data_IF_236528956261
#
_entry.id   IF_236528956261
#
_cell.length_a   1.000
_cell.length_b   1.000
_cell.length_c   1.000
_cell.angle_alpha   90.00
_cell.angle_beta   90.00
_cell.angle_gamma   90.00
#
_symmetry.space_group_name_H-M   'P 1'
#
loop_
_entity.id
_entity.type
_entity.pdbx_description
1 polymer ?
#
# COMPACT_ATOMS: atom_id res chain seq x y z
N UNK A 1 -3.21 -21.84 16.35
CA UNK A 1 -2.44 -22.09 15.05
C UNK A 1 -2.76 -21.12 13.91
N UNK A 2 -2.61 -20.00 13.14
CA UNK A 2 -2.99 -19.38 12.63
C UNK A 2 -2.11 -19.64 10.85
N UNK A 3 -3.21 -20.70 9.95
CA UNK A 3 -2.94 -20.74 8.83
C UNK A 3 -3.41 -20.45 7.87
N UNK A 4 -3.75 -18.75 7.82
CA UNK A 4 -3.91 -18.19 6.31
C UNK A 4 -3.23 -18.11 5.10
N UNK A 5 -3.22 -18.65 4.20
CA UNK A 5 -2.46 -18.42 2.78
C UNK A 5 -2.68 -16.80 2.73
N UNK A 6 -1.39 -16.27 2.59
CA UNK A 6 -1.31 -14.80 2.49
C UNK A 6 -1.64 -14.66 0.94
N UNK A 7 -1.81 -13.76 0.23
CA UNK A 7 -1.86 -13.24 -0.98
C UNK A 7 -0.24 -13.59 -1.76
N UNK A 8 -0.50 -14.29 -2.71
CA UNK A 8 0.34 -14.19 -3.25
C UNK A 8 0.74 -13.05 -3.98
N UNK A 9 2.59 -12.41 -3.83
CA UNK A 9 2.71 -11.51 -4.75
C UNK A 9 3.79 -11.65 -5.60
N UNK A 10 3.35 -11.39 -6.86
CA UNK A 10 4.14 -11.21 -8.25
C UNK A 10 5.29 -9.70 -8.12
N UNK A 11 6.02 -10.18 -8.75
CA UNK A 11 6.78 -9.14 -9.16
C UNK A 11 6.53 -8.51 -10.79
N UNK A 12 6.62 -7.79 -10.70
CA UNK A 12 5.42 -6.79 -11.42
C UNK A 12 6.82 -6.05 -12.48
N UNK A 13 7.27 -5.40 -11.58
CA UNK A 13 8.29 -4.51 -12.35
C UNK A 13 9.79 -4.27 -11.47
N UNK A 14 10.65 -2.98 -12.10
CA UNK A 14 11.57 -2.89 -11.24
C UNK A 14 12.32 -1.36 -11.86
N UNK A 15 12.49 -0.51 -10.85
CA UNK A 15 13.19 0.77 -10.93
C UNK A 15 14.49 1.09 -10.44
N UNK A 16 15.62 1.43 -11.73
CA UNK A 16 16.94 1.44 -11.49
C UNK A 16 16.89 2.82 -10.09
N UNK A 17 17.94 2.46 -9.11
CA UNK A 17 18.20 3.73 -8.37
C UNK A 17 18.41 4.48 -8.72
N UNK A 18 19.49 4.80 -10.13
CA UNK A 18 19.90 6.04 -10.22
C UNK A 18 20.62 5.22 -11.98
N UNK A 19 19.70 4.85 -13.14
CA UNK A 19 20.22 4.79 -14.33
C UNK A 19 21.76 5.02 -14.90
N UNK A 20 22.23 5.99 -14.40
CA UNK A 20 23.56 6.95 -14.45
C UNK A 20 24.65 6.58 -13.71
N UNK A 21 24.14 5.46 -12.85
CA UNK A 21 25.12 5.40 -11.42
C UNK A 21 24.79 4.21 -10.61
N UNK A 22 25.39 2.94 -10.99
CA UNK A 22 25.26 2.06 -10.25
C UNK A 22 25.58 1.35 -9.03
N UNK A 23 26.52 2.66 -8.21
CA UNK A 23 26.55 2.95 -6.79
C UNK A 23 25.42 3.55 -6.17
N UNK A 24 24.91 4.08 -7.09
CA UNK A 24 23.41 4.45 -5.97
C UNK A 24 22.53 3.61 -5.47
N UNK A 25 23.08 4.04 -3.84
CA UNK A 25 21.74 3.42 -2.98
C UNK A 25 20.46 3.77 -2.93
N UNK A 26 19.19 3.16 -2.86
CA UNK A 26 17.72 4.08 -2.30
C UNK A 26 18.26 4.28 -1.04
N UNK A 27 17.67 5.41 -0.69
CA UNK A 27 17.97 5.43 0.93
C UNK A 27 16.40 6.31 1.49
N UNK A 28 14.75 6.54 0.25
CA UNK A 28 13.59 6.32 0.82
C UNK A 28 12.53 6.21 -0.20
N UNK A 29 11.74 5.59 0.61
CA UNK A 29 11.01 5.42 -0.95
C UNK A 29 9.07 5.43 -0.01
N UNK A 30 8.14 6.56 -0.77
CA UNK A 30 6.72 6.96 -0.34
C UNK A 30 5.97 6.45 -1.54
N UNK A 31 4.96 5.82 -1.56
CA UNK A 31 3.98 6.05 -2.15
C UNK A 31 2.87 7.08 -2.16
N UNK A 32 2.42 7.40 -3.40
CA UNK A 32 1.26 8.57 -3.01
C UNK A 32 -0.17 8.24 -2.45
N UNK A 33 -0.64 8.87 -1.81
CA UNK A 33 -1.77 8.91 -1.70
C UNK A 33 -3.10 7.55 -2.19
N UNK A 34 -2.73 8.06 -3.70
CA UNK A 34 -3.46 7.09 -4.89
C UNK A 34 -2.67 5.57 -5.05
N UNK A 35 -1.82 5.71 -4.85
CA UNK A 35 -1.05 4.68 -4.98
C UNK A 35 -0.37 4.68 -6.63
N UNK A 36 -0.86 5.74 -7.52
CA UNK A 36 -0.74 5.50 -8.63
C UNK A 36 0.83 6.44 -8.99
N UNK A 37 1.35 6.81 -8.11
CA UNK A 37 2.74 7.07 -7.98
C UNK A 37 3.61 6.39 -7.12
N UNK A 38 5.00 6.45 -7.42
CA UNK A 38 5.94 5.93 -6.28
C UNK A 38 7.19 7.19 -6.33
N UNK A 39 7.23 7.62 -4.89
CA UNK A 39 8.71 8.65 -5.26
C UNK A 39 9.96 7.45 -4.19
N UNK A 40 10.85 7.66 -5.51
CA UNK A 40 12.36 7.36 -4.92
C UNK A 40 13.29 8.44 -4.70
N UNK A 41 14.14 8.42 -3.54
CA UNK A 41 15.32 9.24 -3.23
C UNK A 41 16.50 8.17 -3.13
N UNK A 42 17.71 8.26 -4.48
CA UNK A 42 18.06 7.74 -3.73
C UNK A 42 19.44 8.96 -3.77
N UNK A 43 20.77 8.10 -3.68
CA UNK A 43 22.35 8.51 -3.11
C UNK A 43 23.60 7.86 -3.71
N UNK A 44 24.18 8.91 -4.46
CA UNK A 44 25.47 7.85 -5.17
C UNK A 44 26.34 8.85 -5.18
N UNK A 45 27.05 8.55 -5.31
CA UNK A 45 28.85 9.24 -5.47
C UNK A 45 28.86 10.60 -5.67
N UNK A 46 28.20 11.14 -6.97
CA UNK A 46 28.15 12.47 -7.42
C UNK A 46 26.63 13.36 -6.95
N UNK A 47 25.68 12.91 -7.19
CA UNK A 47 24.33 13.00 -6.74
C UNK A 47 23.57 12.36 -5.79
N UNK A 48 22.33 13.05 -5.55
CA UNK A 48 21.41 12.63 -4.79
C UNK A 48 20.24 13.20 -5.71
N UNK A 49 19.27 12.25 -5.78
CA UNK A 49 18.23 12.41 -6.87
C UNK A 49 16.85 12.26 -6.29
N UNK A 50 15.59 12.59 -6.25
CA UNK A 50 14.44 11.89 -5.84
C UNK A 50 13.82 12.22 -7.37
N UNK A 51 13.37 11.01 -7.77
CA UNK A 51 12.30 10.77 -9.02
C UNK A 51 11.31 9.82 -8.40
N UNK A 52 10.08 10.26 -9.30
CA UNK A 52 8.86 10.08 -9.39
C UNK A 52 8.41 9.35 -10.33
N UNK A 53 7.91 7.82 -10.30
CA UNK A 53 7.48 6.87 -11.11
C UNK A 53 6.22 6.74 -11.54
N UNK A 54 5.20 6.83 -12.76
CA UNK A 54 4.16 6.03 -12.46
C UNK A 54 4.24 4.38 -12.12
N UNK A 55 3.41 4.12 -11.18
CA UNK A 55 3.08 2.63 -10.66
C UNK A 55 2.89 1.93 -11.64
N UNK A 56 1.92 2.18 -12.79
CA UNK A 56 1.15 0.91 -13.85
C UNK A 56 2.55 1.09 -15.05
N UNK A 57 3.15 1.85 -15.17
CA UNK A 57 3.70 2.04 -16.20
C UNK A 57 5.64 2.12 -16.43
N UNK A 58 5.70 2.53 -15.00
CA UNK A 58 6.93 2.48 -14.07
C UNK A 58 7.52 3.59 -15.59
N UNK A 59 7.03 4.64 -15.95
CA UNK A 59 7.44 5.76 -16.76
C UNK A 59 8.00 6.81 -15.41
N UNK A 60 9.20 7.34 -15.62
CA UNK A 60 9.53 8.37 -14.69
C UNK A 60 8.74 9.71 -15.51
N UNK A 61 8.21 10.28 -13.68
CA UNK A 61 7.40 11.66 -14.39
C UNK A 61 7.84 12.27 -13.72
N UNK A 62 8.79 12.52 -12.80
CA UNK A 62 9.65 13.66 -12.09
C UNK A 62 11.12 13.26 -11.92
N UNK A 63 11.92 14.22 -12.06
CA UNK A 63 13.33 14.58 -11.58
C UNK A 63 13.04 15.30 -10.73
N UNK A 64 14.00 15.64 -9.45
CA UNK A 64 14.81 16.82 -8.83
C UNK A 64 15.73 16.43 -7.91
N UNK A 65 17.07 17.32 -8.22
CA UNK A 65 17.91 16.79 -7.81
C UNK A 65 18.05 17.38 -6.44
N UNK A 66 18.71 16.70 -5.58
CA UNK A 66 18.22 17.01 -3.98
C UNK A 66 20.33 17.86 -3.22
N UNK A 67 19.98 18.85 -3.34
CA UNK A 67 21.23 19.42 -3.28
C UNK A 67 20.60 20.55 -1.87
N UNK A 68 21.78 21.04 -1.19
CA UNK A 68 21.68 21.99 -0.18
C UNK A 68 23.06 22.82 -0.19
N UNK A 69 22.45 24.17 -0.26
CA UNK A 69 23.65 25.34 -0.18
C UNK A 69 24.48 25.45 1.22
N UNK A 70 25.33 25.09 1.33
CA UNK A 70 26.00 25.28 2.90
C UNK A 70 26.01 26.94 3.10
N UNK A 71 27.03 27.36 4.19
CA UNK A 71 27.24 28.60 4.54
C UNK A 71 28.22 29.66 3.54
N UNK A 72 28.68 28.89 2.96
CA UNK A 72 29.22 29.57 2.19
C UNK A 72 28.95 30.02 0.32
N UNK A 73 27.48 29.34 0.32
CA UNK A 73 26.82 29.01 -0.71
C UNK A 73 27.44 28.05 -1.72
N UNK A 74 27.54 27.45 -1.49
CA UNK A 74 28.83 25.77 -2.42
C UNK A 74 27.53 25.19 -2.09
N UNK A 75 26.88 24.18 -3.48
CA UNK A 75 26.18 23.20 -3.46
C UNK A 75 26.20 21.99 -3.10
N UNK A 76 25.89 20.93 -1.84
CA UNK A 76 26.50 19.61 -1.54
C UNK A 76 25.12 19.03 -2.02
N UNK A 77 25.65 17.79 -2.47
CA UNK A 77 24.45 16.38 -2.79
C UNK A 77 24.22 16.13 -1.21
N UNK A 78 22.39 15.93 -0.83
CA UNK A 78 22.11 15.54 0.37
C UNK A 78 21.88 14.53 0.25
N UNK A 79 21.94 13.73 0.91
CA UNK A 79 20.90 12.33 1.36
C UNK A 79 19.20 12.54 2.06
N UNK A 80 18.21 12.11 0.88
CA UNK A 80 17.15 11.93 1.41
C UNK A 80 17.13 10.67 2.18
N UNK A 81 16.87 10.76 3.80
CA UNK A 81 16.49 9.74 4.75
C UNK A 81 15.05 9.24 4.99
N UNK A 82 14.10 10.11 4.69
CA UNK A 82 12.47 10.03 4.49
C UNK A 82 11.72 10.84 3.78
N UNK A 83 11.20 10.05 3.28
CA UNK A 83 10.39 10.81 2.39
C UNK A 83 8.46 10.63 2.96
N UNK A 84 7.50 12.05 2.45
CA UNK A 84 6.09 11.90 2.70
C UNK A 84 5.02 12.70 1.92
N UNK A 85 4.55 11.82 1.41
CA UNK A 85 3.59 12.99 0.32
C UNK A 85 2.71 14.05 0.60
N UNK A 86 2.81 14.93 0.35
CA UNK A 86 1.46 15.67 0.58
C UNK A 86 -0.03 15.27 0.15
N UNK A 87 -1.04 14.86 1.43
CA UNK A 87 -2.69 14.69 1.15
C UNK A 87 -2.94 14.85 -0.19
N UNK A 88 -2.73 16.13 -0.81
CA UNK A 88 -3.11 16.42 -2.27
C UNK A 88 -2.76 15.88 -3.50
N UNK A 89 -1.37 14.61 -3.28
CA UNK A 89 -0.66 14.58 -3.84
C UNK A 89 -0.08 15.11 -5.24
N UNK A 90 0.50 16.66 -4.84
CA UNK A 90 0.82 17.50 -5.41
C UNK A 90 2.13 17.98 -5.35
N UNK A 91 2.42 16.83 -4.05
CA UNK A 91 4.15 17.39 -4.00
C UNK A 91 4.51 16.26 -2.74
N UNK A 92 5.94 16.22 -2.94
CA UNK A 92 6.78 14.72 -1.77
C UNK A 92 7.19 15.63 -1.17
N UNK A 93 7.72 15.67 0.29
CA UNK A 93 8.10 16.56 1.33
C UNK A 93 9.11 15.36 1.46
N UNK A 94 10.52 16.22 1.69
CA UNK A 94 11.80 15.10 1.54
C UNK A 94 12.50 16.07 3.06
N UNK A 95 12.76 15.18 3.53
CA UNK A 95 13.76 15.25 4.77
C UNK A 95 14.91 14.72 4.36
N UNK A 96 16.01 15.48 5.38
CA UNK A 96 17.41 14.81 4.74
C UNK A 96 18.35 15.00 6.07
N UNK A 97 19.86 14.33 5.74
CA UNK A 97 20.70 13.91 7.07
C UNK A 97 21.26 15.26 7.23
N UNK A 98 21.04 16.12 6.77
CA UNK A 98 21.23 17.68 7.71
C UNK A 98 20.37 18.50 8.43
N UNK A 99 19.28 17.86 8.13
CA UNK A 99 17.53 18.52 8.96
C UNK A 99 16.93 19.50 8.25
N UNK A 100 17.45 19.64 7.12
CA UNK A 100 16.44 20.11 5.98
C UNK A 100 15.52 19.52 5.64
N UNK A 101 14.38 19.95 5.36
CA UNK A 101 13.22 19.85 5.12
C UNK A 101 12.68 20.53 3.73
N UNK A 102 12.15 20.22 2.61
CA UNK A 102 11.74 20.94 1.56
C UNK A 102 10.36 20.09 1.23
N UNK A 103 10.02 20.83 0.05
CA UNK A 103 8.65 20.29 -0.63
C UNK A 103 8.65 20.32 -2.17
N UNK A 104 9.09 19.46 -2.65
CA UNK A 104 9.32 19.10 -4.43
C UNK A 104 7.80 18.93 -5.52
N UNK A 105 7.69 20.47 -5.86
CA UNK A 105 6.02 19.88 -6.45
C UNK A 105 5.94 19.09 -7.98
N UNK A 106 4.83 18.58 -7.69
CA UNK A 106 4.66 17.56 -9.28
C UNK A 106 3.69 18.20 -10.05
N UNK A 107 3.29 19.59 -9.85
CA UNK A 107 2.55 20.65 -10.87
C UNK A 107 3.54 21.06 -11.44
N UNK A 108 4.80 21.83 -11.09
CA UNK A 108 5.26 23.72 -11.05
C UNK A 108 6.50 22.32 -11.42
N UNK A 109 7.47 22.29 -12.75
CA UNK A 109 8.56 22.40 -12.83
C UNK A 109 9.94 23.06 -12.30
N UNK A 110 9.53 24.41 -11.87
CA UNK A 110 10.39 25.79 -11.57
C UNK A 110 10.34 25.93 -10.03
N UNK A 111 9.51 25.90 -9.07
CA UNK A 111 9.51 25.88 -7.83
C UNK A 111 9.79 24.44 -7.01
N UNK A 112 10.98 24.09 -6.65
CA UNK A 112 11.12 23.10 -5.65
C UNK A 112 11.29 24.68 -4.24
N UNK A 113 10.14 24.43 -3.12
CA UNK A 113 10.18 24.87 -2.14
C UNK A 113 11.64 25.30 -1.47
N UNK A 114 11.44 26.48 -0.94
CA UNK A 114 12.61 26.94 0.10
C UNK A 114 12.86 25.65 1.02
N UNK A 115 14.01 25.58 1.43
CA UNK A 115 15.24 24.57 2.13
C UNK A 115 14.52 24.89 3.06
N UNK A 116 13.49 24.21 4.65
CA UNK A 116 13.67 24.56 5.79
C UNK A 116 14.64 23.75 6.59
N UNK A 117 15.83 24.47 7.36
CA UNK A 117 16.60 24.22 8.56
C UNK A 117 15.43 24.08 9.67
N UNK A 118 15.37 22.79 10.20
CA UNK A 118 14.91 22.79 11.52
C UNK A 118 15.43 22.05 12.42
N UNK A 119 16.68 22.45 12.28
CA UNK A 119 17.85 22.08 12.97
C UNK A 119 18.23 20.40 13.92
N UNK A 120 18.59 19.87 14.72
CA UNK A 120 18.88 18.60 15.38
C UNK A 120 18.93 17.05 14.48
N UNK A 121 19.58 17.60 13.77
CA UNK A 121 20.34 16.67 12.87
C UNK A 121 18.93 15.95 11.96
N UNK A 122 20.01 15.19 11.00
CA UNK A 122 18.75 14.30 10.42
C UNK A 122 17.64 13.64 10.58
N UNK A 123 16.92 14.46 9.51
CA UNK A 123 15.50 14.05 9.52
C UNK A 123 14.85 12.44 9.71
N UNK A 124 14.16 11.76 11.24
CA UNK A 124 14.27 10.58 10.83
C UNK A 124 12.72 9.87 10.25
N UNK A 125 12.04 10.92 10.00
CA UNK A 125 10.43 10.63 9.85
C UNK A 125 9.60 11.07 9.84
N UNK A 126 9.15 11.16 9.06
CA UNK A 126 7.54 12.14 8.61
C UNK A 126 5.99 11.41 9.29
N UNK A 127 5.09 11.96 10.08
CA UNK A 127 3.38 11.62 9.87
C UNK A 127 2.96 12.94 9.28
N UNK A 128 1.60 12.50 8.21
CA UNK A 128 1.01 13.40 7.92
C UNK A 128 -0.46 13.20 8.02
N UNK A 129 -1.22 14.36 8.87
CA UNK A 129 -2.55 14.08 8.79
C UNK A 129 -3.33 15.54 8.82
N UNK A 130 -4.17 15.69 7.85
CA UNK A 130 -5.00 16.83 6.91
C UNK A 130 -3.92 18.35 6.92
N UNK A 131 -3.65 19.22 7.61
CA UNK A 131 -2.56 19.87 7.20
C UNK A 131 -1.44 19.93 8.74
N UNK A 132 -1.39 19.27 9.26
CA UNK A 132 -0.83 18.72 10.66
C UNK A 132 0.50 18.09 9.85
N UNK A 133 1.51 18.28 9.75
CA UNK A 133 2.99 17.39 9.60
C UNK A 133 4.01 17.63 10.86
N UNK A 134 3.95 16.55 11.26
CA UNK A 134 4.85 15.96 12.53
C UNK A 134 6.40 15.40 11.39
N UNK A 135 7.47 15.70 12.29
CA UNK A 135 8.72 15.82 11.88
C UNK A 135 9.74 15.39 12.48
N UNK A 136 10.22 14.36 12.49
CA UNK A 136 11.22 13.48 13.97
C UNK A 136 12.44 13.87 13.70
N UNK A 137 13.79 13.99 14.70
CA UNK A 137 15.49 14.06 14.64
C UNK A 137 15.74 13.20 15.58
N UNK A 138 16.73 12.37 15.66
CA UNK A 138 17.35 12.20 17.35
C UNK A 138 17.09 12.50 18.31
N UNK A 139 16.96 14.01 18.22
CA UNK A 139 16.89 14.74 19.76
C UNK A 139 15.33 15.05 19.95
N UNK A 140 14.22 15.05 18.56
CA UNK A 140 13.18 15.70 19.24
C UNK A 140 12.01 15.35 17.98
N UNK A 141 10.86 15.38 18.61
CA UNK A 141 9.46 15.19 17.58
C UNK A 141 8.97 16.51 17.56
N UNK A 142 8.68 16.97 16.21
CA UNK A 142 7.79 18.64 16.51
C UNK A 142 6.47 18.22 15.53
N UNK A 143 5.51 19.12 15.55
CA UNK A 143 4.55 19.54 14.51
C UNK A 143 4.48 20.69 14.01
N UNK A 144 4.05 20.81 12.82
CA UNK A 144 3.55 22.33 12.36
C UNK A 144 2.45 22.21 11.54
N UNK A 145 2.22 23.41 10.88
CA UNK A 145 0.88 23.52 10.55
C UNK A 145 1.13 23.83 8.82
N UNK A 146 0.47 23.20 7.70
CA UNK A 146 0.96 23.51 6.71
C UNK A 146 -0.34 23.34 5.59
N UNK A 147 -0.79 24.50 5.89
CA UNK A 147 -1.78 25.08 5.24
C UNK A 147 -2.12 24.94 3.75
N UNK A 148 -1.12 24.86 2.69
CA UNK A 148 -0.48 24.08 1.56
C UNK A 148 0.89 23.22 1.44
N UNK A 149 0.88 22.61 0.27
CA UNK A 149 2.32 21.81 0.32
C UNK A 149 3.36 22.52 -0.39
N UNK A 150 3.33 24.16 -0.15
CA UNK A 150 4.60 24.80 -0.25
C UNK A 150 5.12 24.93 1.15
N UNK A 151 6.48 24.35 1.55
CA UNK A 151 6.68 24.79 2.13
C UNK A 151 7.47 26.09 2.84
N UNK A 152 7.49 27.00 2.16
CA UNK A 152 7.40 28.49 2.42
C UNK A 152 6.35 28.62 2.92
N UNK A 153 5.30 28.70 2.99
CA UNK A 153 4.13 29.06 3.77
C UNK A 153 3.65 28.00 4.88
N UNK A 154 5.13 27.62 5.84
CA UNK A 154 4.18 26.57 6.75
C UNK A 154 4.81 27.32 8.00
N UNK A 155 4.24 26.86 9.02
CA UNK A 155 4.04 27.88 10.71
C UNK A 155 3.84 27.32 11.57
N UNK A 156 3.81 27.76 13.14
CA UNK A 156 3.39 27.08 14.41
C UNK A 156 4.26 25.94 14.07
N UNK A 157 5.54 25.91 14.24
CA UNK A 157 6.33 24.18 14.48
C UNK A 157 5.91 24.36 16.21
N UNK A 158 6.13 23.50 16.70
CA UNK A 158 5.67 22.88 18.13
C UNK A 158 6.25 21.90 18.40
N UNK A 159 7.48 22.29 19.04
CA UNK A 159 8.26 21.24 20.00
C UNK A 159 7.54 20.14 20.57
N UNK A 160 7.50 19.14 20.88
CA UNK A 160 6.86 18.22 21.41
C UNK A 160 7.87 18.06 22.89
N UNK A 161 6.72 18.31 24.08
CA UNK A 161 7.50 18.14 25.30
C UNK A 161 7.48 16.82 25.96
N UNK A 162 8.60 16.44 26.08
CA UNK A 162 8.79 14.98 26.62
C UNK A 162 8.56 14.93 27.93
N UNK A 163 7.69 13.73 28.58
CA UNK A 163 7.38 13.87 30.26
C UNK A 163 8.83 14.20 30.74
N UNK A 164 8.70 15.28 31.65
CA UNK A 164 10.05 15.10 32.94
C UNK A 164 10.12 13.40 33.36
N UNK A 165 10.67 13.56 33.71
CA UNK A 165 10.73 12.36 34.81
C UNK A 165 10.65 12.70 36.15
N UNK A 166 10.04 12.02 37.23
CA UNK A 166 9.96 13.09 38.68
C UNK A 166 10.99 13.57 39.16
N UNK A 167 12.02 12.85 38.67
CA UNK A 167 13.28 13.75 39.29
C UNK A 167 14.15 14.54 37.88
N UNK A 168 13.51 15.16 37.56
CA UNK A 168 13.88 16.28 36.23
C UNK A 168 14.99 15.72 35.67
N UNK A 169 15.74 14.65 35.81
CA UNK A 169 17.07 13.69 34.84
C UNK A 169 17.15 14.20 33.45
N UNK A 170 17.87 14.66 32.49
CA UNK A 170 17.90 14.63 31.71
C UNK A 170 18.32 13.15 31.09
N UNK A 171 17.25 12.28 30.39
CA UNK A 171 17.68 11.10 29.47
C UNK A 171 18.31 11.39 28.48
N UNK A 172 19.45 11.45 28.03
CA UNK A 172 20.53 11.31 27.16
C UNK A 172 19.43 10.07 25.89
N UNK A 173 19.24 10.60 24.69
CA UNK A 173 18.88 9.49 23.56
C UNK A 173 17.44 9.50 23.43
N UNK A 174 16.76 10.36 23.27
CA UNK A 174 15.54 9.97 22.93
C UNK A 174 15.26 10.44 21.11
N UNK A 175 15.67 8.88 20.80
CA UNK A 175 15.86 9.25 19.20
C UNK A 175 13.86 8.24 18.63
N UNK A 176 13.50 8.99 18.38
CA UNK A 176 11.82 8.80 17.59
C UNK A 176 12.39 7.92 16.33
N UNK A 177 11.84 6.87 16.35
CA UNK A 177 11.62 5.17 15.98
C UNK A 177 10.22 5.51 14.23
N UNK A 178 9.23 6.06 15.21
CA UNK A 178 8.36 6.00 14.34
C UNK A 178 7.24 7.10 14.81
N UNK A 179 6.28 7.43 13.63
CA UNK A 179 5.46 8.57 13.97
C UNK A 179 4.18 8.49 13.10
N UNK A 180 3.07 8.52 13.69
CA UNK A 180 1.79 8.44 13.46
C UNK A 180 0.69 9.29 13.80
N UNK A 181 -0.03 9.97 13.31
CA UNK A 181 -1.51 10.50 14.01
C UNK A 181 -2.57 10.01 14.25
N UNK A 182 -3.36 9.58 15.44
CA UNK A 182 -4.52 8.72 15.53
C UNK A 182 -5.56 9.71 15.03
N UNK A 183 -7.07 8.51 15.26
CA UNK A 183 -8.10 9.33 15.02
C UNK A 183 -8.21 10.61 14.61
N UNK A 184 -8.68 11.55 13.94
CA UNK A 184 -9.03 12.73 14.07
C UNK A 184 -7.97 14.21 14.17
N UNK A 185 -6.21 13.41 13.82
CA UNK A 185 -5.67 14.25 13.85
C UNK A 185 -5.03 14.66 14.92
N UNK A 186 -5.48 15.27 16.42
CA UNK A 186 -4.92 15.83 17.13
C UNK A 186 -4.30 15.04 18.11
N UNK A 187 -4.43 13.40 18.34
CA UNK A 187 -3.10 13.23 18.47
C UNK A 187 -1.85 12.42 17.83
N UNK A 188 -0.73 12.81 18.26
CA UNK A 188 0.40 12.38 17.66
C UNK A 188 1.07 11.07 18.16
N UNK A 189 1.16 10.10 17.91
CA UNK A 189 1.56 8.57 18.14
C UNK A 189 3.03 8.67 17.96
N UNK A 190 4.38 8.80 19.02
CA UNK A 190 5.64 8.89 18.95
C UNK A 190 5.46 7.90 19.56
N UNK A 191 6.89 6.41 18.59
CA UNK A 191 7.81 5.66 19.35
C UNK A 191 9.16 5.87 18.98
N UNK A 192 9.75 5.71 20.59
CA UNK A 192 11.13 6.07 20.87
C UNK A 192 11.40 4.88 20.91
N UNK A 193 12.86 4.71 20.45
CA UNK A 193 13.68 3.59 20.52
C UNK A 193 14.03 2.97 21.91
N UNK A 194 14.18 3.94 22.91
CA UNK A 194 14.34 2.88 24.24
C UNK A 194 13.35 3.36 25.15
N UNK A 195 12.33 4.34 25.07
CA UNK A 195 11.53 5.26 25.94
C UNK A 195 9.94 4.50 25.15
N UNK A 196 9.76 4.20 24.55
CA UNK A 196 8.74 3.70 24.75
C UNK A 196 7.72 4.39 23.37
N UNK A 197 6.32 4.49 24.11
CA UNK A 197 5.46 5.07 23.12
C UNK A 197 4.71 6.55 23.59
N UNK A 198 4.86 7.30 23.44
CA UNK A 198 4.43 8.81 24.05
C UNK A 198 3.35 9.66 22.85
N UNK A 199 2.00 9.35 23.43
CA UNK A 199 0.73 10.31 23.20
C UNK A 199 0.72 11.93 23.21
N UNK A 200 0.85 12.60 22.05
CA UNK A 200 1.01 14.10 21.78
C UNK A 200 -0.28 14.79 21.63
N UNK A 201 -0.45 15.97 22.16
CA UNK A 201 -1.92 16.47 21.60
C UNK A 201 -0.72 17.68 20.79
N UNK A 202 -1.01 17.24 18.98
CA UNK A 202 -0.27 17.72 18.47
C UNK A 202 -0.05 18.80 18.15
N UNK A 203 -1.47 19.70 19.24
CA UNK A 203 -1.28 21.37 18.43
C UNK A 203 -0.78 22.07 19.76
N UNK A 204 -0.99 21.49 21.31
CA UNK A 204 0.09 21.88 22.02
C UNK A 204 1.13 21.50 22.45
N UNK A 205 1.42 20.19 22.22
CA UNK A 205 3.31 19.64 22.14
C UNK A 205 3.07 19.08 23.49
N UNK A 206 1.90 19.06 24.32
CA UNK A 206 1.90 17.83 25.78
C UNK A 206 1.71 16.78 25.41
N UNK A 207 2.46 16.35 26.27
CA UNK A 207 2.24 14.41 26.72
C UNK A 207 0.72 14.40 27.27
N UNK A 208 -0.16 13.65 26.76
CA UNK A 208 -0.91 12.70 26.90
C UNK A 208 -0.83 11.49 27.74
N UNK A 209 0.19 10.82 27.24
CA UNK A 209 0.00 9.53 28.02
C UNK A 209 1.58 9.06 27.18
N UNK A 210 1.86 8.26 28.57
CA UNK A 210 2.98 6.87 27.88
C UNK A 210 3.17 5.91 28.35
N UNK A 211 3.20 5.00 27.64
CA UNK A 211 3.16 3.57 27.61
C UNK A 211 5.21 3.55 27.65
N UNK A 212 5.42 3.16 28.84
CA UNK A 212 6.64 2.44 29.02
C UNK A 212 7.15 1.08 27.86
N UNK A 213 8.42 1.62 27.00
CA UNK A 213 8.47 0.17 26.65
C UNK A 213 8.96 -1.15 27.72
N UNK A 214 8.88 -1.81 26.91
CA UNK A 214 8.75 -3.13 27.71
C UNK A 214 10.24 -3.71 27.00
N UNK A 215 11.38 -3.80 28.38
CA UNK A 215 12.72 -4.34 28.22
C UNK A 215 13.68 -3.80 27.47
N UNK A 216 12.86 -3.70 26.04
CA UNK A 216 13.86 -3.80 24.38
C UNK A 216 13.56 -2.75 23.61
N UNK A 217 14.60 -1.99 23.27
CA UNK A 217 14.65 -1.04 22.19
C UNK A 217 13.42 -1.42 20.80
N UNK A 218 12.58 -0.21 20.42
CA UNK A 218 11.43 -0.45 19.28
C UNK A 218 12.32 0.01 18.46
N UNK A 219 12.35 -0.84 17.22
CA UNK A 219 12.70 -0.48 15.63
C UNK A 219 12.12 0.76 14.71
N UNK A 220 11.10 0.32 14.84
CA UNK A 220 10.01 0.86 14.04
C UNK A 220 8.75 0.56 14.71
N UNK A 221 7.43 1.79 14.02
CA UNK A 221 6.11 1.31 14.48
C UNK A 221 4.97 1.40 13.33
N UNK A 222 4.11 1.16 13.43
CA UNK A 222 3.46 1.43 12.49
C UNK A 222 1.49 1.47 13.54
N UNK A 223 0.61 2.78 13.05
CA UNK A 223 -0.59 2.65 13.40
C UNK A 223 -1.51 2.03 12.71
N UNK A 224 -2.60 1.43 12.76
CA UNK A 224 -3.81 0.90 12.14
C UNK A 224 -4.04 2.05 11.71
N UNK A 225 -4.82 2.00 10.53
CA UNK A 225 -5.74 2.79 9.69
C UNK A 225 -6.78 3.55 10.63
N UNK A 226 -7.37 2.57 11.67
CA UNK A 226 -8.64 2.99 12.91
C UNK A 226 -7.78 3.46 13.86
N UNK A 227 -6.29 3.78 13.84
CA UNK A 227 -6.21 4.58 14.67
C UNK A 227 -6.31 3.87 15.89
N UNK A 228 -6.34 2.59 16.54
CA UNK A 228 -6.49 2.13 17.61
C UNK A 228 -5.67 0.91 17.80
N UNK A 229 -5.21 0.75 17.15
CA UNK A 229 -3.75 -0.48 17.23
C UNK A 229 -2.46 0.50 16.67
N UNK A 230 -1.59 0.18 17.55
CA UNK A 230 -0.13 0.32 17.15
C UNK A 230 0.73 -0.99 17.31
N UNK A 231 1.40 -1.28 16.01
CA UNK A 231 2.44 -2.38 16.41
C UNK A 231 3.81 -1.98 16.52
N UNK A 232 4.57 -2.34 16.81
CA UNK A 232 5.83 -1.66 17.38
C UNK A 232 7.03 -2.78 17.32
N UNK A 233 8.11 -2.80 16.62
CA UNK A 233 8.85 -3.55 16.50
C UNK A 233 9.91 -3.30 17.84
N UNK A 234 9.78 -4.58 18.42
CA UNK A 234 11.15 -5.27 19.16
C UNK A 234 12.13 -5.75 18.42
N UNK A 235 13.56 -5.02 18.18
CA UNK A 235 14.58 -5.14 17.98
C UNK A 235 15.04 -6.92 18.02
N UNK A 236 14.96 -7.42 19.47
CA UNK A 236 15.08 -8.70 19.86
C UNK A 236 14.12 -9.75 19.24
N UNK A 237 13.13 -9.79 19.40
CA UNK A 237 12.25 -10.93 19.40
C UNK A 237 10.78 -10.86 18.57
N UNK A 238 10.07 -9.74 18.09
CA UNK A 238 8.98 -10.01 17.64
C UNK A 238 8.38 -8.46 17.86
N UNK A 239 6.56 -8.55 17.60
CA UNK A 239 6.04 -7.04 17.49
C UNK A 239 5.22 -6.68 18.86
N UNK A 240 5.39 -5.99 19.42
CA UNK A 240 4.77 -5.39 20.03
C UNK A 240 3.56 -4.95 19.78
N UNK A 241 2.31 -5.14 20.23
CA UNK A 241 1.20 -4.59 20.19
C UNK A 241 0.60 -3.56 21.38
N UNK A 242 0.20 -2.79 20.78
CA UNK A 242 -0.38 -1.43 22.00
C UNK A 242 -2.17 -1.41 21.48
N UNK A 243 -3.22 -0.89 22.38
CA UNK A 243 -4.30 -0.38 22.48
C UNK A 243 -3.89 1.48 22.65
N UNK A 244 -4.39 2.14 21.24
CA UNK A 244 -4.46 3.14 21.55
C UNK A 244 -5.71 4.16 21.79
N UNK A 245 -5.71 4.37 22.82
CA UNK A 245 -7.37 5.32 23.33
C UNK A 245 -6.54 6.41 24.09
N UNK A 246 -5.88 6.99 23.80
CA UNK A 246 -5.31 8.56 24.28
C UNK A 246 -5.27 8.16 25.70
N UNK A 247 -5.59 8.50 26.90
CA UNK A 247 -5.11 8.39 28.15
C UNK A 247 -5.32 6.81 28.90
N UNK A 248 -6.02 6.05 27.97
CA UNK A 248 -6.45 4.07 28.53
C UNK A 248 -5.19 3.49 27.82
N UNK A 249 -4.66 4.26 26.73
CA UNK A 249 -3.63 3.69 26.12
C UNK A 249 -2.87 2.54 26.37
N UNK A 250 -2.27 1.34 26.24
CA UNK A 250 -2.08 0.23 27.04
C UNK A 250 -1.24 -0.54 26.24
N UNK A 251 0.03 -1.30 26.48
CA UNK A 251 0.60 -2.52 25.76
C UNK A 251 -0.15 -3.73 26.07
N UNK A 252 -0.96 -4.58 24.84
CA UNK A 252 -1.88 -5.29 24.98
C UNK A 252 -0.98 -6.94 24.44
N UNK A 253 -0.13 -7.01 23.67
CA UNK A 253 0.31 -8.69 23.48
C UNK A 253 1.95 -8.62 23.26
N UNK A 254 2.59 -9.20 22.91
CA UNK A 254 3.45 -9.36 21.93
C UNK A 254 3.52 -10.89 20.83
N UNK A 255 3.65 -10.79 19.57
CA UNK A 255 4.11 -11.71 18.88
C UNK A 255 5.51 -12.27 18.41
N UNK A 256 5.97 -12.75 19.56
CA UNK A 256 6.84 -13.19 19.12
C UNK A 256 7.42 -14.23 17.25
N UNK A 257 8.54 -13.53 16.89
CA UNK A 257 9.06 -14.33 16.01
C UNK A 257 9.55 -15.54 16.15
N UNK A 258 9.71 -17.02 15.55
CA UNK A 258 10.21 -17.89 15.64
C UNK A 258 11.39 -17.80 14.69
N UNK A 259 13.04 -17.47 15.41
CA UNK A 259 13.92 -17.29 15.04
C UNK A 259 14.63 -18.14 13.88
N UNK A 260 14.62 -18.04 12.43
CA UNK A 260 15.36 -18.57 11.99
C UNK A 260 16.41 -18.35 11.68
N UNK A 261 17.60 -18.73 12.71
CA UNK A 261 18.98 -18.64 12.92
C UNK A 261 19.83 -17.38 12.30
N UNK A 262 19.32 -16.67 12.36
CA UNK A 262 20.10 -15.26 11.53
C UNK A 262 19.39 -13.92 11.72
N UNK A 263 20.37 -13.06 12.96
CA UNK A 263 19.89 -11.65 13.04
C UNK A 263 19.17 -10.78 11.95
N UNK A 264 18.03 -10.61 11.88
CA UNK A 264 17.12 -10.02 10.95
C UNK A 264 15.90 -8.84 11.59
N UNK A 265 16.69 -7.79 11.64
CA UNK A 265 15.84 -7.01 12.08
C UNK A 265 15.21 -6.86 11.49
N UNK A 266 13.26 -6.80 11.27
CA UNK A 266 12.24 -6.01 10.34
C UNK A 266 12.63 -4.72 10.95
N UNK A 267 12.58 -3.68 9.66
CA UNK A 267 12.84 -2.23 9.54
C UNK A 267 11.88 -1.21 9.58
N UNK A 268 11.16 -2.29 8.40
CA UNK A 268 9.36 -1.26 7.91
C UNK A 268 8.58 -2.03 7.87
N UNK A 269 7.69 -1.90 9.19
CA UNK A 269 6.50 -1.97 9.64
C UNK A 269 5.45 -1.29 8.62
N UNK A 270 4.43 -1.87 8.28
CA UNK A 270 3.46 -1.24 7.40
C UNK A 270 1.82 -1.75 7.32
N UNK A 271 0.88 -1.21 7.63
CA UNK A 271 -0.37 -1.54 7.52
C UNK A 271 -0.62 -1.82 6.20
N UNK A 272 -1.52 -3.15 5.58
CA UNK A 272 -1.69 -3.71 4.68
C UNK A 272 -3.26 -3.86 4.45
N UNK A 273 -3.75 -3.99 3.10
CA UNK A 273 -5.54 -4.19 2.92
C UNK A 273 -6.28 -3.91 3.93
N UNK A 274 -6.06 -2.27 4.08
CA UNK A 274 -7.36 -0.83 5.04
C UNK A 274 -6.71 -1.74 6.38
N UNK A 275 -5.77 -1.94 6.53
CA UNK A 275 -5.23 -2.48 8.00
C UNK A 275 -5.76 -3.77 8.60
N UNK A 276 -6.05 -4.87 7.74
CA UNK A 276 -6.04 -6.33 7.95
C UNK A 276 -5.05 -7.11 8.27
N UNK A 277 -4.09 -6.56 7.43
CA UNK A 277 -2.54 -7.87 7.94
C UNK A 277 -1.69 -6.28 7.96
N UNK A 278 -0.66 -6.87 8.44
CA UNK A 278 0.76 -5.91 8.70
C UNK A 278 2.32 -6.95 7.69
N UNK A 279 2.22 -5.53 7.48
CA UNK A 279 3.65 -6.21 6.43
C UNK A 279 5.32 -5.86 7.04
N UNK A 280 5.84 -6.95 7.10
CA UNK A 280 7.45 -6.42 7.32
C UNK A 280 8.46 -6.70 6.64
N UNK A 281 9.03 -5.48 6.34
CA UNK A 281 10.13 -6.02 5.84
C UNK A 281 10.97 -6.21 6.71
N UNK A 282 12.83 -6.78 6.28
CA UNK A 282 13.84 -7.01 7.05
C UNK A 282 15.55 -6.95 6.10
N UNK A 283 16.54 -7.10 6.83
CA UNK A 283 17.40 -6.29 6.35
C UNK A 283 17.85 -7.43 5.90
N UNK A 284 17.50 -8.79 5.90
CA UNK A 284 17.97 -9.67 4.59
C UNK A 284 17.08 -10.33 3.35
N UNK A 285 16.17 -9.28 3.01
CA UNK A 285 15.59 -8.64 2.45
C UNK A 285 14.20 -9.63 1.96
N UNK A 286 13.79 -9.98 3.06
CA UNK A 286 12.50 -10.93 3.59
C UNK A 286 11.65 -9.85 3.77
N UNK A 287 10.00 -10.87 3.35
CA UNK A 287 9.23 -9.88 3.71
C UNK A 287 8.43 -10.90 4.58
N UNK A 288 7.62 -10.72 5.43
CA UNK A 288 6.66 -11.40 5.90
C UNK A 288 5.40 -10.37 5.75
N UNK A 289 4.19 -11.46 5.70
CA UNK A 289 2.69 -10.69 6.04
C UNK A 289 2.36 -11.67 7.33
N UNK A 290 1.74 -10.68 8.48
CA UNK A 290 0.89 -11.60 9.23
C UNK A 290 -0.55 -10.78 8.81
N UNK A 291 -1.46 -11.69 9.03
CA UNK A 291 -2.55 -11.26 9.09
C UNK A 291 -3.32 -11.36 10.28
N UNK A 292 -3.98 -10.46 10.83
CA UNK A 292 -4.36 -10.03 11.96
C UNK A 292 -5.66 -9.89 12.00
N UNK A 293 -6.28 -9.52 11.16
CA UNK A 293 -8.09 -9.95 10.85
C UNK A 293 -8.44 -10.51 9.31
N UNK A 294 -9.31 -10.62 9.61
CA UNK A 294 -10.04 -11.55 8.65
C UNK A 294 -10.29 -11.03 7.78
N UNK A 295 -10.24 -10.33 6.32
CA UNK A 295 -10.42 -9.62 5.19
C UNK A 295 -10.25 -10.24 3.98
N UNK A 296 -11.40 -10.21 3.02
CA UNK A 296 -11.26 -10.95 1.77
C UNK A 296 -10.75 -9.48 0.93
N UNK A 297 -9.39 -9.46 0.44
CA UNK A 297 -8.43 -8.88 0.14
C UNK A 297 -8.98 -8.43 -1.38
N UNK A 298 -9.70 -7.84 -2.14
CA UNK A 298 -10.83 -7.64 -3.68
C UNK A 298 -9.77 -6.61 -4.36
N UNK A 299 -8.89 -5.58 -3.70
CA UNK A 299 -8.38 -4.35 -4.31
C UNK A 299 -6.86 -4.98 -4.68
N UNK A 300 -6.37 -4.63 -5.63
CA UNK A 300 -4.92 -4.62 -6.25
C UNK A 300 -3.77 -3.82 -5.24
N UNK A 301 -2.89 -4.42 -4.67
CA UNK A 301 -1.73 -3.63 -3.58
C UNK A 301 -0.52 -3.94 -4.33
N UNK A 302 0.54 -3.08 -4.08
CA UNK A 302 1.49 -2.68 -4.62
C UNK A 302 2.19 -2.51 -3.78
N UNK A 303 3.42 -2.93 -3.53
CA UNK A 303 4.45 -2.71 -2.80
C UNK A 303 5.79 -2.77 -3.44
N UNK A 304 6.48 -1.94 -2.86
CA UNK A 304 7.85 -1.53 -3.24
C UNK A 304 8.97 -1.67 -2.19
N UNK A 305 10.35 -2.23 -2.48
CA UNK A 305 11.40 -2.21 -1.71
C UNK A 305 12.67 -2.49 -2.87
N UNK A 306 13.58 -1.49 -2.23
CA UNK A 306 14.93 -1.22 -2.09
C UNK A 306 15.50 -2.59 -1.88
N UNK A 307 15.94 -3.42 -3.26
CA UNK A 307 17.37 -4.54 -3.14
C UNK A 307 18.00 -4.20 -3.87
N UNK A 308 19.65 -4.73 -3.66
CA UNK A 308 20.60 -5.16 -4.48
C UNK A 308 20.32 -6.06 -5.52
N UNK A 309 20.05 -6.23 -6.80
CA UNK A 309 19.99 -7.52 -7.81
C UNK A 309 21.08 -8.58 -7.32
N UNK A 310 21.11 -9.73 -8.11
CA UNK A 310 22.16 -10.67 -8.07
C UNK A 310 23.67 -10.01 -8.47
N UNK A 311 23.58 -9.10 -9.02
CA UNK A 311 24.89 -7.79 -9.28
C UNK A 311 25.15 -6.96 -8.47
N UNK A 312 24.58 -6.99 -7.19
CA UNK A 312 25.10 -5.82 -6.40
C UNK A 312 24.39 -4.72 -6.72
N UNK A 313 23.95 -4.42 -8.07
CA UNK A 313 22.92 -2.92 -8.53
C UNK A 313 21.57 -3.17 -8.02
N UNK A 314 21.56 -1.81 -6.99
CA UNK A 314 20.57 -1.13 -6.37
C UNK A 314 19.49 -0.93 -7.05
N UNK A 315 18.01 -1.56 -6.69
CA UNK A 315 16.86 -1.04 -7.45
C UNK A 315 15.85 -1.22 -6.67
N UNK A 316 14.80 -0.28 -6.84
CA UNK A 316 12.87 -0.82 -6.34
C UNK A 316 12.41 -1.59 -6.75
N UNK A 317 12.23 -2.99 -6.42
CA UNK A 317 11.67 -4.08 -6.74
C UNK A 317 10.18 -3.92 -6.61
N UNK A 318 8.97 -3.79 -7.40
CA UNK A 318 7.44 -3.35 -7.30
C UNK A 318 6.63 -4.91 -7.69
N UNK A 319 5.68 -5.26 -5.80
CA UNK A 319 5.41 -6.48 -6.56
C UNK A 319 4.30 -6.24 -6.23
N UNK A 320 2.92 -6.61 -7.07
CA UNK A 320 1.37 -6.69 -6.84
C UNK A 320 0.93 -7.97 -6.42
N UNK A 321 -0.05 -7.89 -5.78
CA UNK A 321 -0.98 -8.94 -5.23
C UNK A 321 -1.42 -9.61 -6.42
N UNK A 322 -1.11 -10.87 -6.91
CA UNK A 322 -1.89 -11.87 -7.88
C UNK A 322 -3.35 -11.22 -8.13
N UNK A 323 -4.08 -11.20 -9.19
CA UNK A 323 -5.14 -11.14 -8.55
C UNK A 323 -6.08 -13.00 -8.89
N UNK A 324 -6.32 -13.31 -7.56
CA UNK A 324 -7.03 -13.90 -7.05
C UNK A 324 -8.47 -13.43 -7.46
N UNK A 325 -8.96 -14.38 -8.48
CA UNK A 325 -10.53 -14.52 -8.78
C UNK A 325 -10.76 -15.08 -7.59
N UNK A 326 -11.85 -14.11 -7.59
CA UNK A 326 -12.83 -14.90 -6.53
C UNK A 326 -13.01 -16.37 -6.77
N UNK A 327 -13.08 -17.54 -5.15
CA UNK A 327 -13.30 -18.29 -5.41
C UNK A 327 -14.77 -18.46 -6.30
N UNK A 328 -15.61 -17.86 -6.39
CA UNK A 328 -16.74 -17.83 -6.90
C UNK A 328 -16.48 -17.83 -8.52
N UNK A 329 -15.69 -16.69 -8.57
CA UNK A 329 -15.52 -16.29 -10.46
C UNK A 329 -14.61 -17.58 -11.00
N UNK A 330 -13.86 -18.18 -9.68
CA UNK A 330 -13.07 -19.44 -10.50
C UNK A 330 -13.74 -20.52 -10.58
N UNK A 331 -14.96 -20.51 -9.83
CA UNK A 331 -15.86 -21.96 -10.25
C UNK A 331 -16.86 -21.87 -10.86
N UNK A 332 -17.79 -20.62 -11.44
CA UNK A 332 -17.96 -19.88 -12.29
C UNK A 332 -17.04 -20.30 -13.61
N UNK A 333 -15.79 -19.60 -14.00
CA UNK A 333 -15.34 -20.63 -15.04
C UNK A 333 -15.17 -21.77 -15.25
N UNK A 334 -14.86 -22.90 -13.74
CA UNK A 334 -14.79 -24.02 -14.29
C UNK A 334 -16.15 -24.69 -14.48
N UNK A 335 -17.41 -24.14 -14.09
CA UNK A 335 -18.63 -24.34 -14.01
C UNK A 335 -19.05 -24.19 -15.48
N UNK A 336 -18.65 -22.93 -16.19
CA UNK A 336 -18.38 -22.73 -17.86
C UNK A 336 -17.53 -23.68 -18.57
N UNK A 337 -16.53 -23.90 -18.31
CA UNK A 337 -15.81 -25.00 -18.83
C UNK A 337 -16.80 -26.21 -18.90
N UNK A 338 -17.13 -26.86 -17.68
CA UNK A 338 -17.85 -28.41 -17.72
C UNK A 338 -18.98 -27.89 -18.63
N UNK A 339 -20.02 -26.91 -18.72
CA UNK A 339 -21.17 -27.14 -19.51
C UNK A 339 -20.24 -26.73 -20.96
N UNK A 340 -19.45 -25.99 -21.37
CA UNK A 340 -19.03 -26.37 -22.55
C UNK A 340 -18.97 -27.73 -22.99
N UNK A 341 -17.85 -28.16 -22.04
CA UNK A 341 -17.49 -29.71 -22.66
C UNK A 341 -19.20 -30.46 -22.25
N UNK A 342 -20.04 -30.42 -21.51
CA UNK A 342 -21.17 -31.47 -21.24
C UNK A 342 -21.83 -31.10 -22.78
N UNK A 343 -22.05 -29.95 -23.23
CA UNK A 343 -22.84 -29.24 -24.55
C UNK A 343 -22.22 -29.89 -26.00
N UNK A 344 -20.48 -30.36 -26.02
CA UNK A 344 -20.06 -30.86 -27.36
C UNK A 344 -20.01 -32.05 -27.12
N UNK A 345 -20.53 -32.68 -25.64
CA UNK A 345 -20.58 -34.35 -25.86
C UNK A 345 -22.27 -34.51 -26.28
N UNK A 346 -22.71 -32.99 -25.60
CA UNK A 346 -24.93 -33.97 -26.14
C UNK A 346 -24.51 -33.85 -27.55
N UNK A 347 -23.85 -32.66 -28.40
CA UNK A 347 -23.86 -32.31 -30.14
C UNK A 347 -23.21 -33.73 -30.32
N UNK A 348 -22.25 -33.91 -30.34
CA UNK A 348 -21.67 -35.03 -30.65
C UNK A 348 -22.68 -36.65 -30.92
N UNK A 349 -23.12 -36.59 -29.52
CA UNK A 349 -24.39 -37.98 -29.36
C UNK A 349 -25.36 -37.54 -30.36
N UNK A 350 -25.89 -36.42 -30.53
CA UNK A 350 -27.19 -36.00 -31.27
C UNK A 350 -26.65 -36.32 -33.06
N UNK A 351 -25.46 -36.32 -33.33
CA UNK A 351 -24.84 -36.51 -34.75
C UNK A 351 -24.70 -38.05 -35.06
N UNK A 352 -24.12 -38.22 -33.71
CA UNK A 352 -23.60 -39.90 -34.01
C UNK A 352 -25.83 -40.49 -34.28
N UNK A 353 -26.51 -39.93 -33.50
CA UNK A 353 -28.12 -40.52 -33.56
C UNK A 353 -28.62 -39.95 -35.20
N UNK A 354 -27.91 -39.22 -35.52
CA UNK A 354 -28.31 -38.57 -37.19
C UNK A 354 -27.72 -39.49 -38.07
N UNK A 355 -26.59 -40.29 -37.58
CA UNK A 355 -25.64 -40.62 -38.56
C UNK A 355 -26.39 -42.07 -38.86
N UNK A 356 -26.63 -42.62 -37.84
CA UNK A 356 -27.39 -44.18 -37.66
C UNK A 356 -28.49 -44.02 -37.89
N UNK A 357 -29.47 -43.08 -37.50
CA UNK A 357 -31.22 -43.04 -38.46
C UNK A 357 -30.82 -42.74 -39.67
N UNK A 358 -29.40 -42.15 -40.64
CA UNK A 358 -29.46 -41.66 -41.72
C UNK A 358 -28.82 -43.25 -42.32
N UNK A 359 -27.57 -43.54 -41.59
CA UNK A 359 -27.66 -45.17 -42.29
C UNK A 359 -28.71 -46.65 -42.09
N UNK A 360 -29.51 -46.56 -41.59
CA UNK A 360 -30.62 -46.95 -41.51
C UNK A 360 -31.88 -46.78 -42.25
N UNK A 361 -32.10 -45.56 -42.97
CA UNK A 361 -32.60 -45.26 -43.84
C UNK A 361 -32.17 -45.61 -44.97
N UNK A 362 -31.32 -45.08 -45.16
CA UNK A 362 -30.44 -45.78 -46.34
C UNK A 362 -29.98 -47.36 -46.73
N UNK A 363 -30.52 -48.37 -45.70
CA UNK A 363 -30.74 -49.55 -45.66
C UNK A 363 -31.82 -49.88 -45.85
N UNK A 364 -32.57 -49.53 -45.36
CA UNK A 364 -33.99 -50.14 -45.80
C UNK A 364 -34.79 -49.25 -47.07
N UNK A 365 -33.98 -48.32 -47.56
CA UNK A 365 -34.12 -47.97 -49.44
C UNK A 365 -33.63 -49.33 -50.10
N UNK A 366 -32.40 -49.64 -49.67
CA UNK A 366 -31.44 -50.59 -50.44
C UNK A 366 -31.99 -52.02 -50.45
N UNK A 367 -33.08 -52.53 -49.44
CA UNK A 367 -33.63 -53.58 -49.15
C UNK A 367 -34.73 -53.55 -49.82
N UNK A 368 -35.74 -52.20 -50.63
CA UNK A 368 -36.90 -52.21 -50.83
C UNK A 368 -37.76 -52.14 -50.15
N UNK A 369 -37.60 -51.85 -48.65
CA UNK A 369 -38.86 -51.61 -47.45
C UNK A 369 -39.36 -50.32 -47.35
N UNK A 370 -38.14 -49.21 -47.91
CA UNK A 370 -39.00 -47.84 -48.71
C UNK A 370 -38.43 -47.55 -49.53
N UNK A 371 -40.11 -47.04 -50.12
CA UNK A 371 -39.66 -46.26 -51.84
C UNK A 371 -39.06 -44.82 -51.34
N UNK A 372 -38.25 -44.25 -52.30
CA UNK A 372 -37.55 -42.94 -52.11
C UNK A 372 -38.50 -41.89 -52.62
N UNK A 373 -39.73 -42.34 -53.06
CA UNK A 373 -40.92 -41.20 -53.00
C UNK A 373 -41.66 -40.73 -51.65
N UNK A 374 -41.56 -42.15 -50.71
CA UNK A 374 -41.87 -41.52 -49.43
C UNK A 374 -40.90 -40.60 -48.10
N UNK A 375 -39.39 -40.63 -48.76
CA UNK A 375 -38.74 -39.69 -48.10
C UNK A 375 -38.85 -38.37 -48.42
N UNK A 376 -38.90 -38.10 -49.97
CA UNK A 376 -39.66 -36.83 -50.06
C UNK A 376 -40.38 -36.17 -50.39
N UNK A 377 -41.63 -37.10 -50.14
CA UNK A 377 -43.15 -36.68 -49.20
C UNK A 377 -43.41 -36.56 -48.19
N UNK A 378 -41.90 -36.57 -47.31
CA UNK A 378 -41.62 -36.01 -45.97
C UNK A 378 -41.22 -34.19 -46.43
N UNK A 379 -42.42 -33.50 -46.70
CA UNK A 379 -42.73 -32.26 -46.86
C UNK A 379 -42.33 -31.79 -44.53
N UNK A 380 -41.56 -30.97 -44.84
CA UNK A 380 -41.57 -29.95 -43.47
C UNK A 380 -42.51 -29.59 -43.65
N UNK A 381 -42.94 -29.50 -42.45
CA UNK A 381 -44.36 -29.06 -42.19
C UNK A 381 -43.57 -28.00 -41.13
N UNK A 382 -43.63 -26.69 -41.19
CA UNK A 382 -42.65 -25.80 -41.01
C UNK A 382 -43.67 -25.81 -39.27
N UNK A 383 -42.51 -26.17 -38.83
CA UNK A 383 -43.21 -26.05 -37.10
C UNK A 383 -43.25 -25.02 -36.68
N UNK A 384 -44.57 -23.99 -37.09
CA UNK A 384 -44.91 -22.87 -35.94
C UNK A 384 -44.54 -22.68 -34.81
N UNK A 385 -43.44 -22.22 -33.99
CA UNK A 385 -43.01 -21.76 -32.90
C UNK A 385 -44.59 -21.01 -32.27
N UNK A 386 -45.44 -21.33 -31.61
CA UNK A 386 -46.08 -20.76 -30.76
C UNK A 386 -45.31 -19.16 -30.33
N UNK A 387 -45.51 -18.11 -31.61
CA UNK A 387 -45.09 -17.25 -31.32
C UNK A 387 -45.80 -16.07 -29.33
N UNK A 388 -45.22 -16.90 -28.37
CA UNK A 388 -46.06 -16.14 -27.18
C UNK A 388 -45.78 -14.60 -27.40
N UNK A 389 -46.96 -13.77 -27.49
CA UNK A 389 -46.47 -12.55 -27.48
C UNK A 389 -45.67 -11.84 -26.48
N UNK A 390 -44.69 -11.18 -26.06
CA UNK A 390 -44.40 -10.71 -24.67
C UNK A 390 -45.38 -9.70 -24.26
N UNK A 391 -45.37 -10.48 -23.01
CA UNK A 391 -46.17 -9.79 -21.99
C UNK A 391 -45.50 -8.25 -21.40
N UNK A 392 -46.29 -7.53 -21.43
CA UNK A 392 -45.73 -5.93 -21.24
C UNK A 392 -44.99 -6.13 -19.69
N UNK A 393 -43.88 -6.52 -19.50
CA UNK A 393 -43.14 -5.78 -19.13
C UNK A 393 -43.10 -4.14 -18.07
N UNK A 394 -44.04 -4.39 -17.28
CA UNK A 394 -44.05 -2.92 -16.54
C UNK A 394 -42.81 -2.59 -15.63
N UNK A 395 -41.82 -2.15 -15.79
CA UNK A 395 -40.52 -1.52 -15.49
C UNK A 395 -41.17 -0.96 -14.18
N UNK A 396 -41.54 -1.03 -13.50
CA UNK A 396 -41.23 0.07 -12.48
C UNK A 396 -39.75 0.57 -12.23
N UNK A 397 -39.93 1.70 -13.11
CA UNK A 397 -38.49 2.61 -12.63
C UNK A 397 -38.93 3.03 -11.22
N UNK A 398 -38.03 2.29 -10.34
CA UNK A 398 -37.71 2.77 -8.65
C UNK A 398 -36.82 3.95 -9.08
N UNK A 399 -37.18 5.13 -9.46
CA UNK A 399 -36.07 6.53 -9.60
C UNK A 399 -35.72 6.70 -7.87
N UNK A 400 -34.61 6.48 -7.54
CA UNK A 400 -33.77 6.65 -6.43
C UNK A 400 -33.73 8.11 -5.97
N UNK A 401 -34.31 7.70 -4.63
CA UNK A 401 -34.34 9.70 -3.95
C UNK A 401 -33.31 10.17 -4.72
N UNK A 402 -33.29 11.38 -5.26
CA UNK A 402 -32.03 12.30 -5.30
C UNK A 402 -31.57 12.56 -3.53
N UNK A 403 -30.56 12.38 -3.59
CA UNK A 403 -29.77 12.98 -2.87
C UNK A 403 -29.84 14.36 -2.85
N UNK A 404 -30.56 14.99 -1.65
CA UNK A 404 -30.20 16.35 -1.74
C UNK A 404 -29.10 16.86 -1.27
N UNK A 405 -28.23 17.46 -1.77
CA UNK A 405 -27.37 17.91 -1.05
C UNK A 405 -27.69 19.13 0.09
N UNK A 406 -27.50 18.75 0.86
CA UNK A 406 -27.48 19.92 2.21
C UNK A 406 -25.68 20.32 2.24
N UNK A 407 -25.56 21.57 2.15
CA UNK A 407 -24.65 22.33 2.08
C UNK A 407 -25.19 22.82 3.39
N UNK A 408 -24.31 22.81 4.52
CA UNK A 408 -24.56 23.44 5.94
C UNK A 408 -23.13 22.99 6.48
N UNK A 409 -22.25 24.42 6.62
CA UNK A 409 -21.36 25.17 7.44
C UNK A 409 -20.21 23.93 8.09
#
# INVERSE_FOLDING_TARGET
MWTTECPLYRKASALPADPDDDSAIITALAFSPAGDLIAVASCGESASFLRVYATDSCLLVRISSLKSADATGLAHAVEATCLVWHPSAKAVIVGDDRGGVRSVSMVSAESEGPLLNWGGGEIRGFAIAGNLLAISSPEWASTSFMPTYQCGVWRDRIVMQFPEDANGSYVPDRSPVGMSFGSGSDILVVTYETEGIILYNARSGQAIHHIRSVDHPCGSSALSPSGNKLFAMNIHDGLDVFIIDGVNSRYETSMQFTRGSGVNMPVPIAFIHGGSAIMLGSTDARIQEIDYTYSTVTSRHLIAFGTADDNSTNQVEIYETEKRFSTIAQRARTLAKVLQGTLYVVTAALLLVCLVLGLLSLIQICTGRLSAQMLLDFRFVPWRWPVREPSPVRRRIKVPPTVRERWLV
#
